data_IF_378399455715
#
_entry.id   IF_378399455715
#
_cell.length_a   1.000
_cell.length_b   1.000
_cell.length_c   1.000
_cell.angle_alpha   90.00
_cell.angle_beta   90.00
_cell.angle_gamma   90.00
#
_symmetry.space_group_name_H-M   'P 1'
#
loop_
_entity.id
_entity.type
_entity.pdbx_description
1 polymer ?
#
# COMPACT_ATOMS: atom_id res chain seq x y z
N UNK A 1 -5.33 24.78 9.79
CA UNK A 1 -4.35 23.86 9.59
C UNK A 1 -3.41 24.52 8.01
N UNK A 2 -1.88 23.85 8.81
CA UNK A 2 -1.01 24.13 7.46
C UNK A 2 -1.07 22.94 6.56
N UNK A 3 -1.16 22.83 5.36
CA UNK A 3 -1.35 22.04 4.42
C UNK A 3 -0.36 22.10 3.04
N UNK A 4 -0.03 20.76 2.50
CA UNK A 4 0.33 20.79 1.41
C UNK A 4 -0.85 20.74 0.20
N UNK A 5 -0.56 21.80 -0.91
CA UNK A 5 -2.06 21.88 -1.65
C UNK A 5 -1.37 22.01 -3.13
N UNK A 6 -1.96 21.64 -3.99
CA UNK A 6 -2.08 21.47 -5.53
C UNK A 6 -2.89 22.06 -6.14
N UNK A 7 -3.05 22.99 -6.64
CA UNK A 7 -4.19 23.54 -7.85
C UNK A 7 -4.42 23.15 -9.17
N UNK A 8 -3.24 22.74 -9.67
CA UNK A 8 -3.48 22.41 -10.99
C UNK A 8 -2.30 20.59 -10.94
N UNK A 9 -2.76 19.85 -12.06
CA UNK A 9 -1.90 18.67 -12.22
C UNK A 9 -0.25 18.73 -12.68
N UNK A 10 0.45 18.41 -12.18
CA UNK A 10 1.83 18.52 -12.75
C UNK A 10 2.55 19.40 -11.99
N UNK A 11 1.92 20.45 -11.35
CA UNK A 11 2.35 22.10 -11.13
C UNK A 11 2.86 21.81 -9.27
N UNK A 12 4.05 22.55 -9.43
CA UNK A 12 4.85 22.69 -7.88
C UNK A 12 3.57 22.23 -6.79
N UNK A 13 3.51 21.75 -5.86
CA UNK A 13 2.75 21.72 -4.97
C UNK A 13 3.08 23.21 -3.68
N UNK A 14 2.43 23.58 -2.79
CA UNK A 14 2.65 24.37 -1.87
C UNK A 14 2.09 24.45 -0.59
N UNK A 15 2.99 25.31 0.67
CA UNK A 15 1.83 24.81 1.68
C UNK A 15 1.51 26.25 2.15
N UNK A 16 0.09 25.82 2.52
CA UNK A 16 -1.25 26.82 2.53
C UNK A 16 -1.64 26.69 3.94
N UNK A 17 -1.88 27.79 4.26
CA UNK A 17 -2.95 27.78 5.82
C UNK A 17 -4.00 27.94 5.44
N UNK A 18 -5.20 26.74 5.68
CA UNK A 18 -6.57 25.87 5.64
C UNK A 18 -7.03 26.36 6.96
N UNK A 19 -8.44 26.31 6.66
CA UNK A 19 -9.47 26.16 7.55
C UNK A 19 -9.34 24.98 7.90
N UNK A 20 -9.49 24.78 9.58
CA UNK A 20 -9.33 23.16 9.93
C UNK A 20 -10.39 22.76 9.44
N UNK A 21 -10.46 21.19 9.65
CA UNK A 21 -11.57 20.56 9.10
C UNK A 21 -12.52 20.57 10.48
N UNK A 22 -13.93 20.32 10.06
CA UNK A 22 -15.20 19.77 10.94
C UNK A 22 -15.08 18.25 10.77
N UNK A 23 -15.39 17.48 12.16
CA UNK A 23 -15.85 15.86 11.72
C UNK A 23 -17.17 16.56 11.04
N UNK A 24 -18.22 15.23 10.26
CA UNK A 24 -19.43 14.49 9.64
C UNK A 24 -19.84 14.25 10.38
N UNK A 25 -21.01 13.79 11.04
CA UNK A 25 -21.75 13.76 11.93
C UNK A 25 -21.31 12.14 12.37
N UNK A 26 -20.48 11.03 11.64
CA UNK A 26 -20.44 9.91 11.50
C UNK A 26 -18.85 10.01 10.76
N UNK A 27 -18.40 10.86 11.34
CA UNK A 27 -17.20 11.20 11.08
C UNK A 27 -16.00 11.20 12.36
N UNK A 28 -14.77 11.59 12.28
CA UNK A 28 -13.91 12.28 12.87
C UNK A 28 -12.94 12.80 12.52
N UNK A 29 -12.25 14.44 13.14
CA UNK A 29 -10.94 14.91 12.76
C UNK A 29 -9.82 13.66 13.40
N UNK A 30 -8.69 13.67 12.36
CA UNK A 30 -7.34 13.23 13.45
C UNK A 30 -6.36 14.06 12.58
N UNK A 31 -5.53 14.52 14.01
CA UNK A 31 -4.39 15.14 14.21
C UNK A 31 -3.56 14.23 13.55
N UNK A 32 -2.93 14.34 12.52
CA UNK A 32 -1.74 14.00 11.66
C UNK A 32 -0.71 13.67 12.36
N UNK A 33 -0.09 12.88 12.99
CA UNK A 33 0.98 12.51 13.69
C UNK A 33 2.56 11.97 12.92
N UNK A 34 1.90 11.55 11.80
CA UNK A 34 3.00 10.82 10.63
C UNK A 34 1.93 10.71 9.42
N UNK A 35 2.52 10.87 8.33
CA UNK A 35 1.99 10.20 7.05
C UNK A 35 3.32 9.91 6.02
N UNK A 36 2.79 8.62 5.16
CA UNK A 36 3.95 8.18 4.57
C UNK A 36 3.34 8.56 2.64
N UNK A 37 4.64 8.94 2.10
CA UNK A 37 4.15 9.57 0.73
C UNK A 37 4.62 8.18 -0.28
N UNK A 38 3.81 8.42 -0.85
CA UNK A 38 3.74 6.97 -1.39
C UNK A 38 3.32 7.08 -3.29
N UNK A 39 3.92 5.98 -4.03
CA UNK A 39 3.53 6.58 -5.18
C UNK A 39 1.76 7.21 -5.95
N UNK A 40 1.24 6.35 -5.19
CA UNK A 40 -0.10 6.98 -5.41
C UNK A 40 -0.33 8.46 -5.45
N UNK A 41 -0.10 8.78 -4.47
CA UNK A 41 0.00 10.46 -4.28
C UNK A 41 0.80 11.30 -5.61
N UNK A 42 1.83 10.60 -6.04
CA UNK A 42 2.04 11.07 -7.39
C UNK A 42 1.49 11.37 -8.43
N UNK A 43 0.21 9.58 -8.28
CA UNK A 43 -0.36 9.19 -9.63
C UNK A 43 -1.53 10.53 -9.72
N UNK A 44 -2.14 10.67 -8.25
CA UNK A 44 -2.79 11.49 -7.81
C UNK A 44 -2.31 13.05 -8.56
N UNK A 45 -1.10 13.51 -8.27
CA UNK A 45 -0.50 14.88 -8.70
C UNK A 45 -0.39 15.18 -9.93
N UNK A 46 -0.24 14.02 -10.41
CA UNK A 46 0.36 14.23 -11.93
C UNK A 46 -0.92 13.66 -12.93
N UNK A 47 -2.36 13.75 -12.14
CA UNK A 47 -3.58 13.55 -13.10
C UNK A 47 -3.78 12.23 -13.64
N UNK A 48 -3.36 11.09 -13.01
CA UNK A 48 -3.99 9.61 -13.28
C UNK A 48 -4.73 9.01 -12.83
N UNK A 49 -5.57 10.03 -11.63
CA UNK A 49 -6.36 9.68 -11.16
C UNK A 49 -7.72 10.59 -10.89
N UNK A 50 -8.39 10.04 -11.95
CA UNK A 50 -9.82 11.07 -12.18
C UNK A 50 -10.79 11.71 -10.83
N UNK A 51 -10.55 11.13 -9.94
CA UNK A 51 -11.83 11.21 -8.98
C UNK A 51 -10.99 12.39 -8.16
N UNK A 52 -9.87 13.25 -8.56
CA UNK A 52 -9.60 14.29 -7.40
C UNK A 52 -9.99 15.69 -8.07
N UNK A 53 -10.07 16.26 -7.36
CA UNK A 53 -10.80 17.53 -7.28
C UNK A 53 -9.99 18.74 -6.49
N UNK A 54 -9.47 19.67 -8.08
CA UNK A 54 -8.62 20.89 -7.45
C UNK A 54 -9.63 22.02 -6.77
N UNK A 55 -8.83 22.80 -5.89
CA UNK A 55 -7.50 22.22 -5.25
C UNK A 55 -7.59 21.16 -4.19
N UNK A 56 -6.10 20.78 -3.97
CA UNK A 56 -6.71 19.18 -3.25
C UNK A 56 -5.12 19.24 -2.94
N UNK A 57 -5.37 18.46 -1.71
CA UNK A 57 -4.04 18.24 -0.59
C UNK A 57 -4.46 16.53 -0.79
N UNK A 58 -2.93 15.92 -1.11
CA UNK A 58 -2.74 14.82 -0.87
C UNK A 58 -2.40 13.98 0.12
N UNK A 59 -2.40 12.94 0.10
CA UNK A 59 -1.62 11.79 1.61
C UNK A 59 -2.78 10.95 1.90
N UNK A 60 -2.47 9.44 2.04
CA UNK A 60 -4.07 9.02 2.56
C UNK A 60 -2.85 7.65 3.42
N UNK A 61 -1.36 7.38 3.62
CA UNK A 61 -1.48 6.87 4.41
C UNK A 61 -0.91 7.71 5.51
N UNK A 62 -1.38 7.69 6.85
CA UNK A 62 -1.87 8.13 8.10
C UNK A 62 -2.00 7.56 9.37
N UNK A 63 -1.33 8.01 10.31
CA UNK A 63 -1.28 7.48 11.47
C UNK A 63 -1.70 9.33 12.67
N UNK A 64 -2.42 9.07 13.94
CA UNK A 64 -2.52 9.69 14.34
C UNK A 64 -3.55 10.26 15.56
N UNK A 65 -3.93 10.76 16.03
CA UNK A 65 -4.58 11.49 17.50
C UNK A 65 -6.43 11.91 17.22
N UNK A 66 -7.44 10.96 17.26
CA UNK A 66 -8.79 11.66 17.31
C UNK A 66 -8.38 13.06 17.87
N UNK A 67 -9.04 13.91 17.06
CA UNK A 67 -8.96 15.51 17.50
C UNK A 67 -10.24 16.16 18.17
N UNK A 68 -10.95 15.78 16.79
CA UNK A 68 -12.95 16.06 17.10
C UNK A 68 -13.31 14.50 16.51
N UNK A 69 -14.67 14.97 17.34
CA UNK A 69 -15.86 13.59 17.01
C UNK A 69 -16.73 13.74 16.45
N UNK A 70 -17.48 13.42 15.64
CA UNK A 70 -18.93 13.56 15.39
C UNK A 70 -20.06 13.04 15.63
N UNK A 71 -21.00 13.62 15.90
CA UNK A 71 -22.43 13.47 16.99
C UNK A 71 -22.54 11.83 17.23
N UNK A 72 -22.57 11.41 15.65
CA UNK A 72 -23.26 9.59 15.59
C UNK A 72 -21.90 8.92 15.73
N UNK A 73 -20.79 9.16 16.05
CA UNK A 73 -20.24 8.25 16.03
C UNK A 73 -19.65 7.09 17.39
N UNK A 74 -19.74 6.21 17.81
CA UNK A 74 -19.98 5.61 18.90
C UNK A 74 -18.92 5.03 19.75
N UNK A 75 -17.54 4.53 19.04
CA UNK A 75 -16.45 3.33 19.15
C UNK A 75 -15.73 4.81 19.75
N UNK A 76 -15.48 5.76 18.84
CA UNK A 76 -14.10 6.53 19.22
C UNK A 76 -14.07 7.70 20.06
N UNK A 77 -13.17 8.40 20.44
CA UNK A 77 -12.71 9.50 21.48
C UNK A 77 -11.52 10.41 21.14
N UNK A 78 -12.14 11.31 21.46
CA UNK A 78 -10.95 12.23 21.30
C UNK A 78 -9.52 11.90 22.51
N UNK A 79 -8.26 12.04 21.78
CA UNK A 79 -7.35 11.49 22.34
C UNK A 79 -7.02 9.93 21.85
N UNK A 80 -7.80 8.95 21.38
CA UNK A 80 -7.35 7.75 20.52
C UNK A 80 -6.66 7.90 19.42
N UNK A 81 -5.49 7.04 19.43
CA UNK A 81 -4.42 6.69 18.38
C UNK A 81 -4.89 6.05 17.58
N UNK A 82 -5.08 6.22 16.26
CA UNK A 82 -5.47 5.40 15.29
C UNK A 82 -4.53 5.45 13.89
N UNK A 83 -4.99 4.90 13.02
CA UNK A 83 -4.54 4.69 11.13
C UNK A 83 -5.67 4.37 10.95
N UNK A 84 -5.80 4.42 9.80
CA UNK A 84 -7.20 4.06 8.81
C UNK A 84 -6.71 3.79 7.21
N UNK A 85 -7.11 2.34 6.76
CA UNK A 85 -6.79 2.02 5.25
C UNK A 85 -6.73 3.10 4.49
N UNK A 86 -6.50 3.16 3.11
CA UNK A 86 -6.67 4.53 2.01
C UNK A 86 -7.71 4.22 1.63
N UNK A 87 -8.36 3.02 1.39
CA UNK A 87 -9.61 3.17 1.10
C UNK A 87 -10.77 2.31 2.33
N UNK A 88 -11.54 3.65 2.59
CA UNK A 88 -12.81 3.64 3.36
C UNK A 88 -13.63 2.98 3.06
N UNK A 89 -14.71 2.06 3.73
CA UNK A 89 -15.93 1.94 3.32
C UNK A 89 -16.84 2.65 3.92
N UNK A 90 -18.40 2.80 3.23
CA UNK A 90 -19.66 3.52 3.86
C UNK A 90 -20.19 2.58 4.62
N UNK A 91 -19.80 1.25 5.41
CA UNK A 91 -20.22 0.78 5.60
C UNK A 91 -21.67 -0.03 5.54
N UNK A 92 -22.68 0.62 4.44
CA UNK A 92 -23.73 0.31 4.31
C UNK A 92 -24.18 0.00 2.97
N UNK A 93 -23.48 -0.20 2.02
CA UNK A 93 -23.37 -0.92 0.55
C UNK A 93 -23.83 -2.42 0.43
N UNK A 94 -24.31 -2.97 -0.23
CA UNK A 94 -24.11 -4.42 -0.46
C UNK A 94 -22.61 -5.13 -0.19
N UNK A 95 -21.73 -4.47 -0.92
CA UNK A 95 -20.00 -5.14 -0.87
C UNK A 95 -19.37 -4.95 0.78
N UNK A 96 -19.64 -3.67 1.88
CA UNK A 96 -19.90 -3.25 3.23
C UNK A 96 -20.42 -4.38 3.95
N UNK A 97 -21.68 -5.06 3.45
CA UNK A 97 -22.27 -6.09 4.34
C UNK A 97 -21.77 -7.19 4.13
N UNK A 98 -21.17 -7.71 3.28
CA UNK A 98 -20.60 -8.23 3.16
C UNK A 98 -18.99 -8.79 3.44
N UNK A 99 -18.69 -7.82 4.11
CA UNK A 99 -17.07 -7.39 4.51
C UNK A 99 -15.91 -7.14 3.69
N UNK A 100 -16.39 -6.83 2.57
CA UNK A 100 -15.48 -6.13 1.39
C UNK A 100 -15.65 -4.52 1.59
N UNK A 101 -14.89 -4.29 2.21
CA UNK A 101 -15.03 -2.48 2.79
C UNK A 101 -14.19 -1.70 1.34
N UNK A 102 -13.14 -2.43 1.28
CA UNK A 102 -11.99 -1.81 0.14
C UNK A 102 -12.38 -2.17 -1.36
N UNK A 103 -13.58 -2.71 -1.85
CA UNK A 103 -14.02 -2.14 -2.91
C UNK A 103 -15.68 -2.01 -2.56
N UNK A 104 -15.70 -1.12 -1.56
CA UNK A 104 -16.97 -0.57 -1.31
C UNK A 104 -17.63 0.81 -2.77
N UNK A 105 -19.33 0.33 -2.92
CA UNK A 105 -19.72 1.46 -4.11
C UNK A 105 -19.63 2.53 -3.82
N UNK A 106 -19.24 3.37 -2.83
CA UNK A 106 -19.41 4.87 -2.45
C UNK A 106 -17.95 4.75 -1.30
N UNK A 107 -16.42 4.63 -1.73
CA UNK A 107 -15.54 4.86 -1.12
C UNK A 107 -14.96 5.90 -0.97
N UNK A 108 -14.43 6.15 0.51
CA UNK A 108 -13.65 7.19 0.75
C UNK A 108 -12.62 7.05 0.88
N UNK A 109 -11.72 8.21 0.18
CA UNK A 109 -10.40 8.11 0.33
C UNK A 109 -9.62 8.84 0.27
N UNK A 110 -9.30 9.53 1.25
CA UNK A 110 -8.07 10.90 1.99
C UNK A 110 -7.14 10.83 1.04
N UNK A 111 -6.96 11.68 0.58
CA UNK A 111 -5.87 12.08 -0.36
C UNK A 111 -6.18 11.96 -1.84
N UNK A 112 -7.81 11.43 -2.18
CA UNK A 112 -8.21 11.72 -4.08
C UNK A 112 -9.62 12.06 -3.79
N UNK A 113 -10.47 10.75 -3.37
CA UNK A 113 -11.98 11.58 -3.22
C UNK A 113 -12.42 12.43 -2.29
N UNK A 114 -11.24 13.10 -1.30
CA UNK A 114 -11.37 13.62 -0.32
C UNK A 114 -9.89 14.24 0.16
N UNK A 115 -10.15 15.73 0.59
CA UNK A 115 -8.58 16.16 1.44
C UNK A 115 -8.04 15.12 2.04
N UNK A 116 -6.50 14.82 1.94
CA UNK A 116 -5.58 13.87 2.39
C UNK A 116 -4.71 14.48 3.68
N UNK A 117 -3.49 14.04 4.02
CA UNK A 117 -3.18 13.56 5.71
C UNK A 117 -1.96 14.45 5.51
N UNK A 118 -1.09 15.31 3.74
CA UNK A 118 -0.08 15.93 3.76
C UNK A 118 -0.82 17.33 4.30
N UNK A 119 -1.17 17.32 5.76
CA UNK A 119 -1.76 18.54 6.10
C UNK A 119 -1.85 17.98 7.91
N UNK A 120 -1.73 18.86 8.77
CA UNK A 120 -2.04 18.88 10.11
C UNK A 120 -2.93 18.29 10.47
N UNK A 121 -4.16 18.11 10.29
CA UNK A 121 -5.52 17.61 10.33
C UNK A 121 -6.26 16.74 8.95
N UNK A 122 -6.68 16.02 9.09
CA UNK A 122 -7.42 15.47 8.26
C UNK A 122 -9.09 14.95 8.47
N UNK A 123 -9.99 15.05 7.78
CA UNK A 123 -11.53 14.15 8.35
C UNK A 123 -11.45 13.15 7.58
N UNK A 124 -11.90 12.13 8.72
CA UNK A 124 -12.23 10.87 8.27
C UNK A 124 -13.57 10.57 8.45
N UNK A 125 -14.07 9.56 7.35
CA UNK A 125 -15.69 9.62 7.30
C UNK A 125 -16.09 8.15 7.39
N UNK A 126 -17.10 7.88 8.14
CA UNK A 126 -17.84 6.69 8.66
C UNK A 126 -16.44 5.71 9.59
N UNK A 127 -16.65 6.89 10.37
CA UNK A 127 -15.17 6.22 11.49
C UNK A 127 -15.35 4.83 12.23
N UNK A 128 -16.51 4.71 12.66
CA UNK A 128 -16.45 3.17 13.32
C UNK A 128 -16.48 2.53 12.20
N UNK A 129 -16.55 2.64 11.18
CA UNK A 129 -16.55 1.53 10.12
C UNK A 129 -14.75 1.39 9.41
N UNK A 130 -13.87 2.24 10.23
CA UNK A 130 -12.82 2.77 8.77
C UNK A 130 -11.51 2.64 9.77
N UNK A 131 -11.25 3.78 11.64
CA UNK A 131 -10.38 3.69 11.78
C UNK A 131 -10.37 1.96 12.61
N UNK A 132 -9.31 2.42 12.98
CA UNK A 132 -8.01 1.18 13.31
C UNK A 132 -7.16 1.27 14.61
N UNK A 133 -7.66 1.31 16.21
CA UNK A 133 -6.90 1.48 17.48
C UNK A 133 -5.53 1.03 16.45
N UNK A 134 -4.45 1.95 17.35
CA UNK A 134 -3.02 1.88 17.67
C UNK A 134 -2.50 1.11 18.85
N UNK A 135 -1.78 0.13 19.39
CA UNK A 135 -1.41 -0.06 19.92
C UNK A 135 -0.44 0.99 20.68
N UNK A 136 -0.41 1.36 22.14
CA UNK A 136 0.70 2.27 22.65
C UNK A 136 2.35 2.23 22.11
N UNK A 137 2.78 1.02 22.44
CA UNK A 137 3.97 -0.02 21.55
C UNK A 137 4.57 0.62 20.15
N UNK A 138 3.39 1.07 19.37
CA UNK A 138 3.64 1.01 18.09
C UNK A 138 3.54 2.65 17.91
N UNK A 139 4.85 2.84 16.88
CA UNK A 139 5.36 4.34 16.86
C UNK A 139 4.34 5.17 15.80
N UNK A 140 3.93 6.46 15.29
CA UNK A 140 3.25 6.78 14.28
C UNK A 140 3.84 6.63 13.11
N UNK A 141 5.16 6.66 12.77
CA UNK A 141 6.26 6.89 11.54
C UNK A 141 5.27 5.77 11.18
N UNK A 142 5.62 4.07 12.01
CA UNK A 142 5.25 2.92 12.01
C UNK A 142 4.27 2.56 11.10
N UNK A 143 3.31 3.02 11.79
CA UNK A 143 1.53 2.46 11.79
C UNK A 143 1.29 3.84 10.27
N UNK A 144 1.72 4.71 10.33
CA UNK A 144 1.64 5.78 9.05
C UNK A 144 2.23 4.24 7.63
N UNK A 145 2.91 3.83 7.90
CA UNK A 145 4.04 3.02 7.18
C UNK A 145 2.70 2.06 6.89
N UNK A 146 1.78 1.88 7.00
CA UNK A 146 0.79 0.34 6.96
C UNK A 146 -0.11 0.94 6.28
N UNK A 147 -0.70 2.01 6.58
CA UNK A 147 -1.90 2.47 5.75
C UNK A 147 -2.53 2.13 4.30
N UNK A 148 -1.35 1.40 3.55
CA UNK A 148 -1.24 1.52 1.98
C UNK A 148 -0.66 0.60 1.57
N UNK A 149 0.52 0.49 1.34
CA UNK A 149 1.67 -0.51 0.71
C UNK A 149 1.47 -2.13 1.61
N UNK A 150 1.73 -1.63 3.35
CA UNK A 150 1.64 -2.51 3.72
C UNK A 150 0.52 -3.54 3.84
N UNK A 151 -0.60 -3.08 4.51
CA UNK A 151 -1.79 -4.15 4.47
C UNK A 151 -2.10 -4.52 3.07
N UNK A 152 -2.06 -3.81 1.90
CA UNK A 152 -2.42 -4.13 0.72
C UNK A 152 -1.31 -5.39 0.10
N UNK A 153 -0.20 -5.30 0.55
CA UNK A 153 0.38 -6.54 0.40
C UNK A 153 0.01 -7.32 1.56
N UNK A 154 0.07 -7.28 2.90
CA UNK A 154 -0.19 -8.41 3.70
C UNK A 154 -1.53 -9.06 3.16
N UNK A 155 -2.93 -7.93 2.83
CA UNK A 155 -4.00 -8.40 1.98
C UNK A 155 -3.64 -9.60 1.04
N UNK A 156 -2.35 -9.44 -0.05
CA UNK A 156 -1.99 -9.82 -1.20
C UNK A 156 -1.53 -11.22 -1.03
N UNK A 157 -0.66 -11.83 0.08
CA UNK A 157 0.12 -12.49 0.23
C UNK A 157 -1.03 -13.76 1.48
N UNK A 158 -1.30 -12.73 2.01
CA UNK A 158 -2.74 -13.87 2.57
C UNK A 158 -3.96 -14.09 2.53
N UNK A 159 -3.96 -13.17 2.21
CA UNK A 159 -5.89 -13.37 2.14
C UNK A 159 -6.33 -13.84 0.67
N UNK A 160 -5.61 -13.36 -0.42
CA UNK A 160 -5.65 -13.67 -1.86
C UNK A 160 -4.62 -14.55 -2.28
N UNK A 161 -3.37 -14.78 -2.08
CA UNK A 161 -1.90 -15.74 -2.45
C UNK A 161 -2.64 -16.91 -1.20
N UNK A 162 -3.32 -16.80 -0.12
CA UNK A 162 -3.52 -18.14 1.10
C UNK A 162 -2.12 -18.99 1.19
N UNK A 163 -0.83 -18.27 0.98
CA UNK A 163 0.35 -18.24 0.81
C UNK A 163 0.66 -19.23 2.54
N UNK A 164 1.27 -20.01 2.18
CA UNK A 164 1.63 -21.25 3.00
C UNK A 164 2.86 -21.29 3.25
N UNK A 165 3.48 -21.79 4.47
CA UNK A 165 4.82 -21.91 5.28
C UNK A 165 5.44 -23.28 3.83
N UNK A 166 7.17 -23.53 3.49
CA UNK A 166 7.62 -23.90 2.77
C UNK A 166 7.38 -23.35 1.32
N UNK A 167 5.67 -23.13 0.94
CA UNK A 167 6.00 -22.26 -0.48
C UNK A 167 7.11 -21.04 -1.50
N UNK A 168 6.98 -21.24 -2.57
CA UNK A 168 7.62 -20.43 -3.00
C UNK A 168 6.72 -19.22 -3.60
N UNK A 169 7.29 -18.02 -3.14
CA UNK A 169 6.31 -16.49 -3.48
C UNK A 169 7.64 -15.84 -4.08
N UNK A 170 6.76 -15.11 -5.75
CA UNK A 170 7.59 -14.82 -6.33
C UNK A 170 7.29 -13.38 -6.34
N UNK A 171 8.23 -12.20 -6.05
CA UNK A 171 7.63 -10.72 -6.21
C UNK A 171 8.23 -9.97 -7.47
N UNK A 172 7.43 -9.27 -8.13
CA UNK A 172 7.61 -8.55 -9.31
C UNK A 172 7.85 -7.25 -8.65
N UNK A 173 8.62 -6.28 -8.38
CA UNK A 173 9.30 -4.92 -8.00
C UNK A 173 9.62 -5.43 -6.45
N UNK A 174 10.69 -4.57 -6.52
CA UNK A 174 11.02 -4.36 -4.79
C UNK A 174 10.89 -3.25 -4.04
N UNK A 175 9.70 -2.38 -4.77
CA UNK A 175 9.21 -1.07 -3.87
C UNK A 175 8.54 -1.30 -2.79
N UNK A 176 7.79 -0.28 -1.93
CA UNK A 176 7.14 -0.07 -0.77
C UNK A 176 6.27 -1.49 -0.88
N UNK A 177 5.58 -1.66 -1.90
CA UNK A 177 4.45 -2.84 -1.87
C UNK A 177 5.63 -3.98 -1.91
N UNK A 178 6.21 -4.38 -2.89
CA UNK A 178 6.83 -5.68 -2.87
C UNK A 178 7.91 -6.34 -1.58
N UNK A 179 8.90 -5.06 -1.07
CA UNK A 179 9.54 -5.68 -0.22
C UNK A 179 8.71 -5.59 1.40
N UNK A 180 7.32 -5.11 1.29
CA UNK A 180 6.29 -5.34 2.51
C UNK A 180 5.88 -6.60 2.45
N UNK A 181 5.86 -7.42 1.29
CA UNK A 181 4.82 -8.40 0.36
C UNK A 181 6.41 -9.91 1.21
N UNK A 182 7.64 -9.51 0.32
CA UNK A 182 9.08 -9.94 1.15
C UNK A 182 8.94 -10.56 2.13
N UNK A 183 8.91 -9.34 3.21
CA UNK A 183 8.68 -9.52 4.51
C UNK A 183 7.40 -10.56 5.33
N UNK A 184 6.79 -10.16 4.43
CA UNK A 184 5.44 -10.89 5.67
C UNK A 184 5.41 -12.18 4.96
N UNK A 185 5.64 -12.71 3.44
CA UNK A 185 5.95 -14.05 3.09
C UNK A 185 6.88 -14.75 3.70
N UNK A 186 8.13 -14.29 4.31
CA UNK A 186 9.43 -14.43 5.41
C UNK A 186 8.55 -14.61 6.44
N UNK A 187 7.75 -13.85 6.81
CA UNK A 187 7.14 -14.15 8.35
C UNK A 187 6.36 -15.29 8.40
N UNK A 188 5.79 -15.63 7.20
CA UNK A 188 4.96 -16.93 6.99
C UNK A 188 5.36 -18.09 6.75
N UNK A 189 6.97 -17.97 6.70
CA UNK A 189 7.74 -19.38 6.45
C UNK A 189 7.88 -19.54 5.17
N UNK A 190 6.92 -18.69 4.05
CA UNK A 190 7.36 -19.10 2.31
C UNK A 190 8.85 -18.62 2.25
N UNK A 191 9.35 -19.50 1.22
CA UNK A 191 10.74 -18.97 0.52
C UNK A 191 10.34 -17.82 -0.55
N UNK A 192 11.09 -16.89 -0.61
CA UNK A 192 10.72 -15.39 -1.35
C UNK A 192 11.74 -15.48 -2.29
N UNK A 193 11.56 -15.07 -3.69
CA UNK A 193 12.21 -14.55 -5.03
C UNK A 193 12.01 -13.05 -4.84
N UNK A 194 12.58 -12.17 -4.43
CA UNK A 194 12.73 -10.67 -4.65
C UNK A 194 12.91 -10.70 -6.23
N UNK A 195 12.09 -10.07 -7.19
CA UNK A 195 12.99 -9.71 -8.13
C UNK A 195 12.85 -7.84 -8.94
N UNK A 196 14.06 -7.28 -8.75
CA UNK A 196 13.98 -5.89 -9.46
C UNK A 196 15.17 -5.90 -10.67
N UNK A 197 15.27 -4.50 -11.14
CA UNK A 197 16.38 -4.04 -11.76
C UNK A 197 17.10 -3.45 -10.94
N UNK A 198 17.38 -3.08 -9.39
CA UNK A 198 18.03 -1.84 -8.72
C UNK A 198 18.58 -3.25 -7.33
N UNK A 199 19.47 -2.84 -7.71
CA UNK A 199 21.04 -3.76 -6.34
C UNK A 199 20.45 -3.19 -5.24
N UNK A 200 20.07 -1.99 -5.24
CA UNK A 200 19.80 -1.49 -3.90
C UNK A 200 18.53 -2.06 -3.34
N UNK A 201 17.65 -1.98 -4.17
CA UNK A 201 16.19 -2.67 -3.63
C UNK A 201 16.23 -4.46 -3.17
N UNK A 202 16.99 -4.86 -3.78
CA UNK A 202 17.26 -6.33 -4.26
C UNK A 202 17.61 -6.75 -2.62
N UNK A 203 19.14 -5.57 -2.81
CA UNK A 203 19.74 -5.67 -1.29
C UNK A 203 19.13 -5.56 -0.04
N UNK A 204 17.91 -4.94 0.14
CA UNK A 204 17.41 -4.40 1.09
C UNK A 204 16.54 -5.87 1.00
N UNK A 205 15.68 -6.33 0.22
CA UNK A 205 14.72 -7.23 0.05
C UNK A 205 15.51 -8.41 0.51
N UNK A 206 16.72 -8.96 0.28
CA UNK A 206 17.33 -9.92 1.02
C UNK A 206 17.55 -9.70 2.69
N UNK A 207 17.51 -8.17 3.25
CA UNK A 207 17.75 -8.34 4.56
C UNK A 207 16.16 -8.48 5.14
N UNK A 208 15.13 -8.35 4.55
CA UNK A 208 13.43 -8.37 4.93
C UNK A 208 13.52 -9.64 4.74
N UNK A 209 14.48 -11.03 4.13
CA UNK A 209 14.01 -12.23 4.76
C UNK A 209 14.10 -12.73 2.96
N UNK A 210 13.92 -12.28 1.74
CA UNK A 210 13.96 -12.70 0.80
C UNK A 210 15.44 -14.30 0.53
N UNK A 211 14.85 -15.10 0.31
CA UNK A 211 15.80 -16.42 -0.10
C UNK A 211 16.46 -16.28 -1.12
N UNK A 212 15.94 -15.93 -2.30
CA UNK A 212 16.41 -15.46 -3.08
C UNK A 212 16.08 -14.30 -4.37
N UNK A 213 17.15 -13.64 -4.91
CA UNK A 213 17.11 -12.36 -5.79
C UNK A 213 17.40 -12.36 -7.18
N UNK A 214 16.65 -11.96 -8.11
CA UNK A 214 16.97 -11.73 -9.60
C UNK A 214 16.87 -10.44 -9.92
N UNK A 215 17.79 -9.86 -10.37
CA UNK A 215 18.20 -8.84 -11.24
C UNK A 215 17.88 -8.99 -12.67
N UNK A 216 16.45 -8.44 -12.77
CA UNK A 216 15.90 -8.42 -14.33
C UNK A 216 16.91 -7.62 -15.18
N UNK A 217 17.40 -6.84 -15.26
CA UNK A 217 18.51 -6.45 -16.27
C UNK A 217 19.34 -6.88 -16.46
N UNK A 218 19.54 -7.74 -15.28
CA UNK A 218 21.18 -8.60 -15.57
C UNK A 218 20.87 -10.30 -16.24
N UNK A 219 19.49 -11.09 -15.97
CA UNK A 219 18.98 -11.90 -16.57
C UNK A 219 18.53 -12.32 -17.94
N UNK A 220 18.56 -12.85 -19.04
CA UNK A 220 18.04 -13.06 -20.23
C UNK A 220 16.75 -13.04 -20.22
N UNK A 221 16.39 -14.13 -19.45
CA UNK A 221 14.81 -14.48 -18.73
C UNK A 221 14.80 -14.58 -17.54
N UNK A 222 13.59 -13.82 -16.79
CA UNK A 222 13.56 -13.71 -15.79
C UNK A 222 12.47 -14.88 -15.39
N UNK A 223 11.48 -15.38 -16.09
CA UNK A 223 10.57 -16.65 -16.10
C UNK A 223 11.66 -17.93 -15.61
N UNK A 224 12.51 -18.46 -16.36
CA UNK A 224 13.60 -19.07 -16.52
C UNK A 224 14.68 -19.17 -15.42
N UNK A 225 14.82 -18.15 -14.67
CA UNK A 225 15.81 -17.55 -13.98
C UNK A 225 14.56 -18.09 -12.52
N UNK A 226 13.28 -17.30 -12.26
CA UNK A 226 12.64 -18.02 -10.77
C UNK A 226 12.37 -19.73 -11.37
N UNK A 227 12.06 -20.26 -12.75
CA UNK A 227 11.85 -21.81 -12.25
C UNK A 227 12.71 -22.40 -11.59
N UNK A 228 14.11 -21.72 -12.28
CA UNK A 228 15.30 -22.39 -11.71
C UNK A 228 15.30 -22.31 -10.31
N UNK A 229 15.61 -21.40 -9.86
CA UNK A 229 15.51 -20.93 -8.48
C UNK A 229 14.33 -21.68 -7.09
N UNK A 230 13.15 -21.60 -7.81
CA UNK A 230 11.71 -22.95 -7.40
C UNK A 230 11.83 -23.96 -7.64
N UNK A 231 12.38 -24.56 -8.66
CA UNK A 231 12.53 -25.86 -8.86
C UNK A 231 11.14 -26.46 -9.65
N UNK A 232 10.46 -25.26 -10.68
CA UNK A 232 9.70 -25.62 -11.35
C UNK A 232 8.27 -24.49 -11.06
N UNK A 233 8.36 -23.54 -10.62
CA UNK A 233 8.02 -22.21 -10.87
C UNK A 233 7.36 -21.70 -9.10
N UNK A 234 7.16 -20.81 -8.71
CA UNK A 234 6.21 -20.05 -7.86
C UNK A 234 4.67 -20.18 -7.61
N UNK A 235 4.27 -21.17 -6.15
CA UNK A 235 3.47 -21.48 -5.87
C UNK A 235 2.30 -19.87 -5.85
N UNK A 236 2.75 -18.87 -5.62
CA UNK A 236 2.28 -17.78 -5.12
C UNK A 236 3.03 -16.24 -6.22
N UNK A 237 2.69 -15.67 -7.23
CA UNK A 237 3.18 -14.50 -7.77
C UNK A 237 2.60 -13.13 -8.05
N UNK A 238 3.31 -12.21 -7.56
CA UNK A 238 2.78 -10.72 -7.39
C UNK A 238 3.63 -9.73 -8.20
N UNK A 239 3.04 -9.06 -8.83
CA UNK A 239 3.06 -7.77 -10.09
C UNK A 239 2.68 -6.93 -8.90
N UNK A 240 3.95 -6.48 -7.98
CA UNK A 240 4.00 -5.37 -7.28
C UNK A 240 4.25 -3.76 -8.00
N UNK A 241 4.74 -3.68 -9.37
CA UNK A 241 5.17 -2.89 -10.41
C UNK A 241 3.91 -2.10 -10.92
N UNK A 242 2.89 -3.02 -11.31
CA UNK A 242 2.19 -2.56 -12.41
C UNK A 242 2.49 -2.36 -13.65
N UNK A 243 3.29 -3.27 -14.12
CA UNK A 243 3.78 -2.66 -15.83
C UNK A 243 3.36 -3.82 -16.56
N UNK A 244 3.33 -4.27 -17.85
CA UNK A 244 3.13 -5.18 -18.59
C UNK A 244 3.92 -6.36 -18.75
N UNK A 245 5.12 -6.08 -18.60
CA UNK A 245 6.05 -7.13 -18.75
C UNK A 245 6.54 -7.98 -17.19
N UNK A 246 6.24 -7.19 -16.33
CA UNK A 246 6.09 -7.57 -14.70
C UNK A 246 4.77 -8.53 -14.16
N UNK A 247 3.68 -8.25 -15.18
CA UNK A 247 2.62 -8.63 -15.20
C UNK A 247 2.89 -10.37 -16.08
N UNK A 248 2.98 -10.17 -16.96
CA UNK A 248 3.22 -11.07 -18.40
C UNK A 248 4.47 -12.42 -17.35
N UNK A 249 5.80 -12.23 -16.51
CA UNK A 249 6.27 -12.59 -16.00
C UNK A 249 5.97 -13.31 -14.69
N UNK A 250 5.35 -12.41 -14.31
CA UNK A 250 4.51 -12.80 -12.75
C UNK A 250 3.35 -13.94 -12.93
N UNK A 251 2.72 -14.05 -14.37
CA UNK A 251 1.81 -15.33 -14.28
C UNK A 251 2.82 -16.37 -15.14
N UNK A 252 3.92 -16.10 -15.77
CA UNK A 252 4.24 -17.03 -16.38
C UNK A 252 5.54 -18.06 -15.89
N UNK A 253 5.71 -17.19 -14.25
CA UNK A 253 7.01 -18.01 -13.71
C UNK A 253 6.10 -19.08 -12.94
N UNK A 254 4.80 -19.14 -12.38
CA UNK A 254 4.05 -19.84 -11.76
C UNK A 254 4.15 -21.48 -12.16
N UNK A 255 4.29 -22.65 -11.32
CA UNK A 255 3.78 -23.45 -11.16
C UNK A 255 2.52 -23.73 -11.31
N UNK A 256 2.18 -24.93 -11.57
CA UNK A 256 1.03 -25.90 -12.05
C UNK A 256 -0.27 -24.88 -10.64
N UNK A 257 -1.46 -24.89 -11.13
CA UNK A 257 -2.53 -24.01 -9.97
C UNK A 257 -1.92 -23.20 -9.03
N UNK A 258 -0.57 -22.68 -9.32
CA UNK A 258 0.09 -21.34 -9.05
C UNK A 258 -1.24 -19.92 -9.27
N UNK A 259 -1.21 -19.16 -8.18
CA UNK A 259 -1.87 -17.96 -7.90
C UNK A 259 -0.90 -16.43 -8.37
N UNK A 260 -1.30 -16.07 -9.08
CA UNK A 260 -0.83 -14.27 -10.16
C UNK A 260 -1.63 -13.54 -9.00
N UNK A 261 -1.15 -12.69 -8.28
CA UNK A 261 -1.91 -11.62 -7.98
C UNK A 261 -1.15 -10.17 -8.18
N UNK A 262 -2.48 -9.56 -9.00
CA UNK A 262 -2.16 -8.15 -9.42
C UNK A 262 -2.31 -6.66 -8.41
N UNK A 263 -1.13 -6.60 -7.66
CA UNK A 263 -1.09 -5.39 -7.04
C UNK A 263 -0.51 -3.95 -7.45
N UNK A 264 0.34 -4.11 -8.04
CA UNK A 264 0.71 -2.86 -8.76
C UNK A 264 -0.48 -2.17 -9.97
N UNK A 265 -0.33 -0.76 -9.74
CA UNK A 265 -1.40 -0.13 -10.94
C UNK A 265 -0.99 -0.29 -12.07
N UNK A 266 -2.10 -0.72 -12.80
CA UNK A 266 -2.13 -0.79 -14.43
C UNK A 266 -2.89 0.48 -14.91
N UNK A 267 -2.24 1.23 -15.46
CA UNK A 267 -2.88 3.33 -15.54
C UNK A 267 -2.48 3.07 -16.90
N UNK A 268 -3.15 3.89 -17.61
CA UNK A 268 -3.16 4.70 -18.92
C UNK A 268 -2.78 3.89 -19.80
N UNK A 269 -1.90 3.35 -21.03
CA UNK A 269 -1.55 2.33 -22.02
C UNK A 269 -1.50 1.24 -21.43
N UNK A 270 -0.81 1.11 -20.33
CA UNK A 270 -0.97 -0.60 -19.22
C UNK A 270 -1.69 -0.96 -19.38
N UNK A 271 -3.04 -0.55 -18.94
CA UNK A 271 -4.45 -0.70 -18.60
C UNK A 271 -5.11 -2.11 -19.01
N UNK A 272 -4.37 -2.44 -20.26
CA UNK A 272 -4.95 -4.03 -20.68
C UNK A 272 -3.87 -4.72 -20.98
N UNK A 273 -3.25 -5.07 -19.69
CA UNK A 273 -2.11 -5.90 -20.35
C UNK A 273 -2.36 -7.72 -21.40
N UNK A 274 -0.86 -7.73 -22.19
CA UNK A 274 -1.19 -9.32 -22.65
C UNK A 274 -1.42 -10.22 -21.30
N UNK A 275 -2.12 -11.14 -21.61
CA UNK A 275 -1.83 -12.37 -20.53
C UNK A 275 -1.47 -13.81 -21.42
N UNK A 276 -1.26 -14.47 -20.98
CA UNK A 276 -0.58 -15.75 -21.66
C UNK A 276 -2.07 -16.56 -21.12
N UNK A 277 -2.72 -16.72 -21.86
CA UNK A 277 -4.21 -17.27 -21.42
C UNK A 277 -4.26 -18.57 -21.56
N UNK A 278 -3.49 -19.33 -22.95
CA UNK A 278 -3.04 -20.49 -23.09
C UNK A 278 -2.01 -21.65 -22.33
N UNK A 279 -1.51 -20.61 -21.27
CA UNK A 279 -0.57 -20.97 -19.91
C UNK A 279 -1.81 -21.29 -18.80
N UNK A 280 -2.43 -20.03 -18.78
CA UNK A 280 -3.55 -19.73 -17.56
C UNK A 280 -4.64 -21.49 -17.88
N UNK A 281 -5.25 -21.50 -18.77
CA UNK A 281 -5.63 -22.89 -18.87
C UNK A 281 -5.24 -24.45 -19.01
N UNK A 282 -3.80 -24.21 -19.28
CA UNK A 282 -3.38 -25.64 -19.69
C UNK A 282 -2.74 -25.97 -18.35
N UNK A 283 -2.21 -24.73 -17.02
CA UNK A 283 -1.86 -25.04 -15.38
C UNK A 283 -2.62 -24.83 -14.63
N UNK A 284 -4.31 -24.53 -15.44
CA UNK A 284 -5.18 -24.17 -14.18
C UNK A 284 -4.68 -22.89 -13.40
N UNK A 285 -4.08 -22.30 -13.99
CA UNK A 285 -3.72 -20.61 -13.24
C UNK A 285 -5.08 -20.07 -12.78
N UNK A 286 -4.77 -19.24 -11.41
CA UNK A 286 -5.75 -18.33 -11.10
C UNK A 286 -5.21 -17.02 -11.04
N UNK A 287 -6.20 -16.11 -11.48
CA UNK A 287 -5.61 -14.72 -11.48
C UNK A 287 -6.00 -13.55 -10.72
N UNK A 288 -5.91 -13.02 -9.86
CA UNK A 288 -6.73 -12.68 -8.72
C UNK A 288 -6.03 -10.98 -8.55
N UNK A 289 -7.32 -10.08 -8.22
CA UNK A 289 -6.53 -8.78 -8.01
C UNK A 289 -6.89 -8.21 -6.33
N UNK A 290 -5.63 -7.84 -6.27
CA UNK A 290 -5.69 -7.57 -5.25
C UNK A 290 -6.09 -5.86 -4.68
N UNK A 291 -6.92 -5.07 -3.99
CA UNK A 291 -7.15 -3.52 -3.42
C UNK A 291 -6.81 -3.46 -2.13
N UNK A 292 -6.11 -2.63 -1.72
CA UNK A 292 -6.24 -2.28 -0.30
C UNK A 292 -6.11 -3.58 0.67
N UNK A 293 -7.22 -3.15 2.25
CA UNK A 293 -7.41 -4.58 3.31
C UNK A 293 -8.25 -3.32 3.95
N UNK A 294 -9.71 -4.36 4.37
CA UNK A 294 -10.76 -3.77 5.22
C UNK A 294 -9.97 -3.43 6.75
N UNK A 295 -10.20 -2.27 7.83
CA UNK A 295 -10.19 -1.64 8.61
C UNK A 295 -10.01 -2.78 9.65
N UNK A 296 -11.30 -3.62 9.50
CA UNK A 296 -11.98 -4.93 10.79
C UNK A 296 -10.49 -6.26 10.37
N UNK A 297 -9.72 -6.39 9.40
CA UNK A 297 -8.54 -7.28 8.79
C UNK A 297 -6.94 -7.15 9.30
N UNK A 298 -7.27 -5.38 10.20
CA UNK A 298 -6.26 -5.23 10.20
C UNK A 298 -5.45 -5.83 11.65
N UNK A 299 -6.21 -6.41 12.73
CA UNK A 299 -6.22 -7.61 14.06
C UNK A 299 -4.92 -8.70 13.69
N UNK A 300 -4.85 -9.25 12.80
CA UNK A 300 -4.15 -10.25 12.82
C UNK A 300 -2.82 -9.60 12.45
N UNK A 301 -2.78 -8.95 11.32
CA UNK A 301 -1.22 -7.96 11.09
C UNK A 301 -0.88 -7.30 12.31
N UNK A 302 -1.35 -6.42 12.79
CA UNK A 302 -1.09 -5.95 14.13
C UNK A 302 -0.86 -6.87 15.11
N UNK A 303 -1.22 -7.90 15.45
CA UNK A 303 -0.92 -9.27 16.25
C UNK A 303 0.83 -9.63 15.97
N UNK A 304 0.43 -9.65 14.85
CA UNK A 304 2.16 -10.38 14.39
C UNK A 304 3.60 -9.12 14.29
N UNK A 305 2.65 -7.52 14.24
CA UNK A 305 3.85 -6.36 14.09
C UNK A 305 4.12 -6.70 15.74
N UNK A 306 3.38 -6.77 17.09
CA UNK A 306 3.22 -6.52 18.60
C UNK A 306 4.08 -7.86 18.68
N UNK A 307 4.03 -9.14 18.50
CA UNK A 307 4.84 -10.32 18.42
C UNK A 307 6.58 -10.45 18.16
N UNK A 308 6.84 -9.19 17.16
CA UNK A 308 7.89 -8.63 16.73
C UNK A 308 8.21 -10.31 15.39
N UNK A 309 7.12 -10.67 14.61
CA UNK A 309 7.00 -11.66 13.96
C UNK A 309 7.47 -10.50 12.41
N UNK A 310 6.58 -9.18 12.36
CA UNK A 310 6.62 -8.24 11.40
C UNK A 310 7.29 -7.00 11.70
N UNK A 311 8.28 -6.26 11.26
CA UNK A 311 8.82 -5.41 11.85
C UNK A 311 8.97 -4.30 11.03
N UNK A 312 7.93 -3.91 10.56
CA UNK A 312 7.14 -2.73 9.55
C UNK A 312 8.05 -1.38 9.77
N UNK A 313 8.78 -1.04 10.82
CA UNK A 313 9.85 -0.33 10.67
C UNK A 313 10.93 -0.01 9.87
N UNK A 314 11.45 -1.59 9.73
CA UNK A 314 12.75 -1.58 8.65
C UNK A 314 12.66 -1.12 6.99
N UNK A 315 11.56 -0.75 6.84
CA UNK A 315 11.04 -0.34 5.76
C UNK A 315 11.29 1.09 5.72
N UNK A 316 11.08 1.86 6.75
CA UNK A 316 11.22 3.10 6.91
C UNK A 316 12.56 3.90 6.32
N UNK A 317 12.67 4.42 5.18
CA UNK A 317 14.48 4.99 4.43
C UNK A 317 14.63 6.56 4.77
N UNK A 318 13.58 7.12 4.81
CA UNK A 318 13.49 8.41 5.50
C UNK A 318 12.49 8.79 6.01
N UNK A 319 12.86 10.00 7.51
CA UNK A 319 11.46 11.03 8.08
C UNK A 319 12.14 12.01 7.88
N UNK A 320 10.61 12.77 7.01
CA UNK A 320 10.62 14.59 6.85
C UNK A 320 10.27 15.19 7.49
N UNK A 321 10.25 16.45 7.10
CA UNK A 321 9.16 17.26 7.52
C UNK A 321 8.08 17.40 6.53
N UNK A 322 7.26 18.02 6.58
CA UNK A 322 5.74 18.51 5.93
C UNK A 322 5.93 19.05 4.57
N UNK A 323 7.35 20.46 4.78
CA UNK A 323 7.80 21.10 3.50
C UNK A 323 8.33 19.80 2.46
N UNK A 324 9.39 19.06 2.70
CA UNK A 324 9.86 18.51 2.51
C UNK A 324 8.76 17.34 1.76
N UNK A 325 8.41 17.29 2.08
CA UNK A 325 7.24 16.16 1.18
C UNK A 325 6.65 16.85 -0.20
N UNK A 326 6.84 17.75 -0.24
CA UNK A 326 6.63 18.53 -1.73
C UNK A 326 7.62 17.67 -2.73
N UNK A 327 8.65 17.96 -2.41
CA UNK A 327 10.16 17.54 -2.96
C UNK A 327 9.88 15.89 -3.26
N UNK A 328 9.79 15.47 -2.23
CA UNK A 328 10.04 13.87 -2.04
C UNK A 328 8.54 13.58 -3.22
N UNK A 329 7.39 14.15 -3.09
CA UNK A 329 6.51 13.98 -4.09
C UNK A 329 6.81 14.25 -5.46
N UNK A 330 7.15 15.01 -5.64
CA UNK A 330 8.02 15.77 -7.30
C UNK A 330 9.25 14.66 -7.51
N UNK A 331 9.21 14.16 -6.74
CA UNK A 331 10.53 13.25 -7.31
C UNK A 331 10.34 11.77 -7.29
N UNK A 332 9.36 11.61 -7.17
CA UNK A 332 8.88 10.23 -6.81
C UNK A 332 8.94 9.46 -7.93
N UNK A 333 9.11 9.27 -8.97
CA UNK A 333 8.98 8.80 -10.57
C UNK A 333 10.82 8.49 -10.47
N UNK A 334 11.99 9.49 -10.32
CA UNK A 334 13.24 9.10 -10.14
C UNK A 334 13.71 7.91 -9.64
N UNK A 335 12.83 6.92 -8.86
CA UNK A 335 13.36 6.21 -8.40
C UNK A 335 14.41 6.35 -7.27
N UNK A 336 14.59 7.28 -6.84
CA UNK A 336 16.00 7.63 -5.99
C UNK A 336 15.59 7.00 -4.05
N UNK A 337 16.70 6.31 -4.06
CA UNK A 337 16.24 5.24 -2.56
C UNK A 337 15.86 4.59 -2.19
N UNK A 338 16.02 3.61 -1.05
CA UNK A 338 15.30 2.32 -1.11
C UNK A 338 14.55 2.56 0.12
N UNK A 339 13.34 1.78 0.37
CA UNK A 339 12.54 2.11 1.20
C UNK A 339 11.16 2.84 1.29
N UNK A 340 10.61 3.28 2.37
CA UNK A 340 9.57 4.38 2.88
C UNK A 340 10.07 5.37 3.01
N UNK A 341 9.30 6.37 2.33
CA UNK A 341 9.89 8.24 3.06
C UNK A 341 8.37 8.54 4.01
N UNK A 342 8.37 8.99 5.16
CA UNK A 342 7.39 9.21 5.99
C UNK A 342 7.99 10.73 6.37
N UNK A 343 6.58 11.38 6.59
CA UNK A 343 6.09 12.72 7.18
C UNK A 343 6.36 12.31 8.92
N UNK A 344 6.79 13.33 9.60
CA UNK A 344 6.63 13.02 10.77
C UNK A 344 6.84 14.23 11.67
N UNK A 345 7.15 15.15 11.01
CA UNK A 345 6.99 17.11 11.72
C UNK A 345 6.14 18.01 10.74
N UNK A 346 4.97 18.53 11.17
CA UNK A 346 4.00 18.99 10.34
C UNK A 346 4.46 20.76 11.31
#
# INVERSE_FOLDING_TARGET
>A
MKAVVFEQFSAPPHIQQLPDPAPESHGVVVKVMANGVCRSDWHGWVGHDTDIQLPHVPGHELAGVVEAVGKDVKQWRIGDRVTVPFVGGCGSCPECHAGNHQVCDSQFQPGFTHWGSFAEYVSIHYADVNLVALPETLDFATAASLGCRFVTSFRAVVDQGQTSAGQWVAVHGCGGVGLSAVMIANAIGANVVAIDISEKALALARQLGATATVNAAKVANVVEAVADITRGGAHVSLDALGHPTTCFNSISNLRKRGKHIQVGLMLAENSTPAIPMSQVIANELEILGSHGMQAHRYGAMLAMIQSGKLAPEQLIGRRITLEQSIEALMNMDKFEGAGVTVVTAF
#
